data_IF_290226850570
#
_entry.id   IF_290226850570
#
_cell.length_a   1.000
_cell.length_b   1.000
_cell.length_c   1.000
_cell.angle_alpha   90.00
_cell.angle_beta   90.00
_cell.angle_gamma   90.00
#
_symmetry.space_group_name_H-M   'P 1'
#
loop_
_entity.id
_entity.type
_entity.pdbx_description
1 polymer ?
#
# COMPACT_ATOMS: atom_id res chain seq x y z
N UNK A 1 -31.15 23.92 -13.09
CA UNK A 1 -30.96 22.47 -12.21
C UNK A 1 -29.20 22.54 -11.89
N UNK A 2 -29.37 22.07 -10.21
CA UNK A 2 -28.20 21.52 -9.57
C UNK A 2 -27.71 20.01 -10.79
N UNK A 3 -27.07 20.43 -11.21
CA UNK A 3 -26.21 18.92 -11.48
C UNK A 3 -25.96 18.03 -10.09
N UNK A 4 -26.61 16.81 -10.12
CA UNK A 4 -26.47 15.63 -9.08
C UNK A 4 -24.79 15.11 -9.16
N UNK A 5 -23.80 15.92 -8.28
CA UNK A 5 -22.74 15.18 -7.98
C UNK A 5 -22.35 14.38 -6.91
N UNK A 6 -21.76 12.69 -7.89
CA UNK A 6 -21.41 11.97 -7.43
C UNK A 6 -20.16 11.74 -6.44
N UNK A 7 -19.95 11.75 -5.01
CA UNK A 7 -19.24 11.75 -4.68
C UNK A 7 -18.17 10.49 -4.13
N UNK A 8 -17.10 10.49 -4.08
CA UNK A 8 -16.09 9.18 -3.78
C UNK A 8 -15.14 9.58 -3.25
N UNK A 9 -14.90 9.23 -2.22
CA UNK A 9 -13.41 9.68 -1.52
C UNK A 9 -12.44 7.94 -1.08
N UNK A 10 -11.47 7.93 -1.93
CA UNK A 10 -10.43 6.91 -1.90
C UNK A 10 -9.13 7.39 -1.50
N UNK A 11 -8.49 6.50 -0.65
CA UNK A 11 -7.38 6.24 0.10
C UNK A 11 -6.33 5.13 -0.12
N UNK A 12 -5.00 5.86 -0.70
CA UNK A 12 -4.34 4.74 -0.70
C UNK A 12 -2.78 4.62 0.51
N UNK A 13 -2.46 3.73 0.94
CA UNK A 13 -1.48 3.92 3.08
C UNK A 13 -0.88 2.08 2.32
N UNK A 14 0.96 2.75 1.87
CA UNK A 14 2.01 2.12 2.92
C UNK A 14 1.64 1.55 3.82
N UNK A 15 1.43 0.14 4.26
CA UNK A 15 1.07 0.13 5.75
C UNK A 15 2.26 -0.45 6.53
N UNK A 16 3.60 -0.28 6.06
CA UNK A 16 4.54 -0.99 6.47
C UNK A 16 4.66 -2.43 6.78
N UNK A 17 5.31 -3.48 5.90
CA UNK A 17 5.87 -4.86 6.67
C UNK A 17 6.48 -4.70 7.65
N UNK A 18 6.66 -3.89 8.32
CA UNK A 18 6.96 -3.71 9.65
C UNK A 18 8.93 -3.70 10.15
N UNK A 19 9.51 -4.29 9.11
CA UNK A 19 10.62 -4.71 9.52
C UNK A 19 11.36 -4.18 8.44
N UNK A 20 13.20 -3.99 8.57
CA UNK A 20 13.82 -3.71 7.41
C UNK A 20 14.24 -4.91 6.59
N UNK A 21 14.21 -5.69 5.82
CA UNK A 21 14.40 -7.08 5.13
C UNK A 21 15.99 -6.87 4.39
N UNK A 22 16.31 -5.70 3.65
CA UNK A 22 17.49 -5.28 3.12
C UNK A 22 18.39 -6.28 3.77
N UNK A 23 18.90 -6.04 5.35
CA UNK A 23 20.59 -7.21 5.69
C UNK A 23 20.48 -8.83 5.34
N UNK A 24 18.95 -9.11 5.05
CA UNK A 24 18.74 -10.61 4.71
C UNK A 24 19.00 -10.58 3.26
N UNK A 25 18.99 -9.64 2.25
CA UNK A 25 19.25 -10.02 0.60
C UNK A 25 20.66 -10.11 0.41
N UNK A 26 21.74 -9.45 1.50
CA UNK A 26 22.95 -9.41 1.46
C UNK A 26 23.77 -10.76 2.09
N UNK A 27 22.84 -11.28 3.21
CA UNK A 27 23.32 -12.63 4.25
C UNK A 27 24.13 -13.80 3.36
N UNK A 28 25.08 -14.39 3.73
CA UNK A 28 25.41 -15.64 3.92
C UNK A 28 24.74 -16.57 4.22
N UNK A 29 24.73 -17.79 4.10
CA UNK A 29 23.40 -19.19 4.63
C UNK A 29 23.78 -18.80 6.00
N UNK A 30 25.14 -19.14 6.50
CA UNK A 30 25.46 -18.93 7.75
C UNK A 30 25.16 -17.78 8.68
N UNK A 31 24.81 -16.47 8.18
CA UNK A 31 24.43 -15.49 8.62
C UNK A 31 22.63 -15.45 8.87
N UNK A 32 21.31 -16.07 7.70
CA UNK A 32 20.65 -16.14 7.65
C UNK A 32 19.93 -16.36 9.04
N UNK A 33 19.73 -17.86 9.82
CA UNK A 33 19.22 -17.49 10.72
C UNK A 33 19.00 -16.40 12.10
N UNK A 34 20.26 -15.96 12.07
CA UNK A 34 20.24 -14.68 12.83
C UNK A 34 19.90 -13.51 12.53
N UNK A 35 20.04 -13.18 10.97
CA UNK A 35 19.40 -12.01 10.43
C UNK A 35 18.01 -12.12 10.31
N UNK A 36 16.84 -12.93 10.62
CA UNK A 36 15.71 -13.39 10.57
C UNK A 36 14.91 -13.56 11.73
N UNK A 37 16.46 -13.69 12.64
CA UNK A 37 15.86 -13.51 14.24
C UNK A 37 15.92 -11.68 14.41
N UNK A 38 16.73 -11.49 13.80
CA UNK A 38 16.96 -9.42 13.94
C UNK A 38 15.76 -9.00 13.55
N UNK A 39 15.37 -9.54 12.23
CA UNK A 39 14.07 -9.12 11.28
C UNK A 39 13.45 -9.06 12.11
N UNK A 40 12.77 -10.23 12.86
CA UNK A 40 11.88 -10.65 13.46
C UNK A 40 11.53 -9.75 14.52
N UNK A 41 12.29 -9.72 15.57
CA UNK A 41 12.71 -8.75 16.53
C UNK A 41 12.38 -7.67 16.27
N UNK A 42 12.53 -6.87 15.18
CA UNK A 42 12.31 -5.38 14.54
C UNK A 42 10.69 -5.49 14.18
N UNK A 43 10.08 -6.39 13.51
CA UNK A 43 8.85 -6.64 13.31
C UNK A 43 8.08 -6.61 14.44
N UNK A 44 8.59 -7.30 15.38
CA UNK A 44 7.61 -7.31 16.92
C UNK A 44 7.74 -5.73 17.65
N UNK A 45 9.11 -5.25 17.76
CA UNK A 45 8.98 -4.08 17.81
C UNK A 45 8.21 -2.64 17.47
N UNK A 46 8.48 -3.02 16.52
CA UNK A 46 6.99 -2.35 15.07
C UNK A 46 5.89 -2.03 15.70
N UNK A 47 5.29 -3.17 16.64
CA UNK A 47 3.77 -3.45 17.27
C UNK A 47 2.86 -2.99 16.03
N UNK A 48 2.84 -3.98 15.21
CA UNK A 48 1.58 -3.54 14.09
C UNK A 48 0.30 -3.29 14.92
N UNK A 49 -0.27 -4.50 15.95
CA UNK A 49 -1.49 -4.34 16.51
C UNK A 49 -2.05 -2.64 16.87
N UNK A 50 -0.37 -1.75 17.27
CA UNK A 50 -0.80 -0.70 18.53
C UNK A 50 -0.78 0.58 16.67
N UNK A 51 -0.35 0.11 15.71
CA UNK A 51 -0.15 0.74 14.32
C UNK A 51 -1.09 0.70 13.83
N UNK A 52 -1.87 -0.04 13.88
CA UNK A 52 -3.43 -0.52 13.14
C UNK A 52 -4.32 0.36 13.86
N UNK A 53 -4.52 0.55 15.41
CA UNK A 53 -5.18 1.25 16.07
C UNK A 53 -5.17 2.95 15.41
N UNK A 54 -3.95 3.30 15.27
CA UNK A 54 -3.35 5.25 14.63
C UNK A 54 -3.62 4.70 13.18
N UNK A 55 -3.69 3.44 12.26
CA UNK A 55 -3.90 3.64 10.99
C UNK A 55 -5.96 3.62 11.13
N UNK A 56 -6.32 3.08 11.56
CA UNK A 56 -7.57 3.25 11.96
C UNK A 56 -8.46 4.37 12.20
N UNK A 57 -7.46 5.45 13.45
CA UNK A 57 -8.19 6.18 13.43
C UNK A 57 -8.45 7.16 12.75
N UNK A 58 -7.14 6.95 11.42
CA UNK A 58 -6.98 7.80 10.24
C UNK A 58 -8.05 7.81 9.02
N UNK A 59 -8.76 6.26 9.19
CA UNK A 59 -9.75 5.72 8.41
C UNK A 59 -10.66 6.20 8.93
N UNK A 60 -11.13 6.39 10.14
CA UNK A 60 -12.51 6.84 10.35
C UNK A 60 -12.51 7.79 10.54
N UNK A 61 -11.06 8.90 10.83
CA UNK A 61 -11.90 10.31 10.66
C UNK A 61 -11.88 11.08 9.34
N UNK A 62 -11.24 10.10 8.07
CA UNK A 62 -11.21 10.35 6.54
C UNK A 62 -12.53 9.66 5.73
N UNK A 63 -12.98 8.62 6.23
CA UNK A 63 -14.74 7.45 5.77
C UNK A 63 -14.26 7.56 4.30
N UNK A 64 -12.85 7.13 4.23
CA UNK A 64 -13.06 6.29 2.51
C UNK A 64 -13.99 5.52 2.09
N UNK A 65 -14.16 5.49 0.99
CA UNK A 65 -15.12 4.47 0.27
C UNK A 65 -14.54 3.33 -0.27
N UNK A 66 -13.32 3.51 -0.81
CA UNK A 66 -12.11 2.36 -0.91
C UNK A 66 -10.88 2.73 -0.78
N UNK A 67 -10.21 1.72 -0.12
CA UNK A 67 -8.83 1.86 0.71
C UNK A 67 -7.82 0.68 -0.77
N UNK A 68 -7.22 1.35 -1.30
CA UNK A 68 -5.45 0.67 -1.90
C UNK A 68 -4.57 0.76 -0.36
N UNK A 69 -4.66 -1.15 0.05
CA UNK A 69 -2.84 -0.61 1.16
C UNK A 69 -1.79 -1.69 0.08
N UNK A 70 -0.87 -1.26 0.34
CA UNK A 70 0.43 -1.75 0.32
C UNK A 70 1.17 -2.40 1.35
N UNK A 71 1.75 -3.65 1.22
CA UNK A 71 2.54 -4.30 2.51
C UNK A 71 1.76 -4.68 3.48
N UNK A 72 0.34 -5.30 2.99
CA UNK A 72 -0.31 -6.07 4.17
C UNK A 72 -0.61 -7.21 4.57
N UNK A 73 0.93 -7.35 5.43
CA UNK A 73 1.54 -8.90 5.03
C UNK A 73 0.78 -9.85 6.35
N UNK A 74 1.30 -11.15 6.39
CA UNK A 74 0.86 -12.12 6.99
C UNK A 74 2.22 -12.61 7.38
N UNK A 75 2.36 -12.50 8.84
CA UNK A 75 4.12 -12.54 9.77
C UNK A 75 3.09 -13.98 10.23
N UNK A 76 3.96 -14.84 10.05
CA UNK A 76 4.00 -16.22 10.93
C UNK A 76 5.25 -17.03 11.60
N UNK A 77 5.49 -16.73 13.09
CA UNK A 77 5.88 -17.62 13.74
C UNK A 77 5.68 -19.09 13.81
N UNK A 78 6.55 -19.90 13.60
CA UNK A 78 6.77 -21.42 13.21
C UNK A 78 7.23 -22.18 14.32
N UNK A 79 6.77 -22.16 15.74
CA UNK A 79 7.59 -22.98 16.76
C UNK A 79 7.51 -24.74 16.28
N UNK A 80 8.45 -25.51 16.47
CA UNK A 80 8.64 -26.50 16.11
C UNK A 80 7.96 -27.76 16.51
N UNK A 81 7.47 -27.25 17.87
CA UNK A 81 6.59 -28.31 18.66
C UNK A 81 5.43 -27.26 19.44
N UNK A 82 5.22 -26.13 18.50
CA UNK A 82 3.85 -25.79 19.15
C UNK A 82 2.64 -25.38 18.15
N UNK A 83 1.74 -24.53 18.10
CA UNK A 83 1.26 -23.88 17.34
C UNK A 83 1.48 -22.45 16.48
N UNK A 84 1.26 -22.12 15.37
CA UNK A 84 2.05 -21.12 14.65
C UNK A 84 1.26 -19.78 15.17
N UNK A 85 1.71 -18.43 15.47
CA UNK A 85 1.04 -17.37 15.45
C UNK A 85 1.50 -17.10 14.34
N UNK A 86 0.04 -16.75 14.35
CA UNK A 86 0.15 -15.37 12.73
C UNK A 86 -0.45 -14.47 13.21
N UNK A 87 0.11 -12.99 12.58
CA UNK A 87 -0.02 -11.62 12.18
C UNK A 87 -0.47 -11.14 11.04
N UNK A 88 -2.12 -11.50 10.52
CA UNK A 88 -2.76 -10.61 9.39
C UNK A 88 -3.18 -9.56 9.48
N UNK A 89 -2.11 -8.87 8.64
CA UNK A 89 -2.08 -7.32 9.13
C UNK A 89 -3.57 -6.49 8.60
N UNK A 90 -4.21 -7.32 7.90
CA UNK A 90 -5.85 -7.00 7.03
C UNK A 90 -7.02 -7.12 8.30
N UNK A 91 -6.79 -8.39 8.42
CA UNK A 91 -7.81 -8.62 9.64
C UNK A 91 -7.64 -8.28 11.45
N UNK A 92 -6.42 -7.61 11.41
CA UNK A 92 -6.14 -6.86 12.47
C UNK A 92 -6.85 -5.59 12.39
N UNK A 93 -6.24 -4.89 11.08
CA UNK A 93 -6.99 -3.23 10.72
C UNK A 93 -8.33 -3.48 10.63
N UNK A 94 -8.78 -4.58 10.07
CA UNK A 94 -10.22 -5.06 9.66
C UNK A 94 -11.22 -4.78 11.35
N UNK A 95 -10.82 -5.81 12.16
CA UNK A 95 -11.11 -5.77 13.66
C UNK A 95 -11.06 -4.59 14.45
N UNK A 96 -9.80 -3.68 14.21
CA UNK A 96 -9.93 -2.33 15.07
C UNK A 96 -10.70 -1.54 14.18
N UNK A 97 -11.06 -1.75 12.61
CA UNK A 97 -12.28 -0.70 12.44
C UNK A 97 -13.68 -1.57 12.54
N UNK A 98 -14.02 -2.42 12.57
CA UNK A 98 -15.46 -3.04 13.16
C UNK A 98 -15.45 -2.54 14.49
N UNK A 99 -14.61 -2.65 15.19
CA UNK A 99 -14.65 -2.43 16.91
C UNK A 99 -15.20 -0.85 17.14
N UNK A 100 -14.87 -0.04 15.83
CA UNK A 100 -15.04 1.40 16.26
C UNK A 100 -16.27 1.99 15.64
N UNK A 101 -17.42 0.61 14.92
CA UNK A 101 -18.12 0.77 14.15
C UNK A 101 -18.63 1.17 12.23
N UNK A 102 -17.19 0.91 12.05
CA UNK A 102 -17.21 1.34 10.36
C UNK A 102 -16.51 -0.12 10.04
N UNK A 103 -17.27 -1.10 9.09
CA UNK A 103 -17.33 -1.96 8.36
C UNK A 103 -16.66 -1.96 6.95
N UNK A 104 -15.39 -2.84 6.82
CA UNK A 104 -15.42 -2.66 5.29
C UNK A 104 -14.46 -4.05 5.15
N UNK A 105 -14.57 -4.49 3.74
CA UNK A 105 -14.54 -5.94 3.50
C UNK A 105 -13.63 -6.03 2.16
N UNK A 106 -12.47 -6.93 2.10
CA UNK A 106 -11.91 -7.42 1.22
C UNK A 106 -12.26 -7.80 -0.53
N UNK A 107 -12.79 -6.43 -0.87
CA UNK A 107 -12.89 -6.38 -2.62
C UNK A 107 -12.23 -6.90 -3.75
N UNK A 108 -10.73 -7.37 -3.42
CA UNK A 108 -9.81 -7.57 -4.13
C UNK A 108 -8.23 -7.63 -3.60
N UNK A 109 -6.94 -8.53 -3.79
CA UNK A 109 -6.43 -8.67 -3.11
C UNK A 109 -5.03 -9.38 -4.14
N UNK A 110 -3.86 -9.21 -3.96
CA UNK A 110 -3.02 -9.88 -5.16
C UNK A 110 -1.83 -10.45 -4.05
N UNK A 111 -1.51 -12.06 -3.93
CA UNK A 111 -0.38 -12.75 -3.46
C UNK A 111 1.12 -12.09 -3.96
N UNK A 112 1.83 -11.54 -3.40
CA UNK A 112 3.07 -11.06 -3.88
C UNK A 112 4.64 -12.79 -3.61
N UNK A 113 5.22 -12.01 -3.10
CA UNK A 113 6.31 -12.86 -2.65
C UNK A 113 5.86 -13.54 -1.42
N UNK A 114 6.53 -14.89 -1.20
CA UNK A 114 6.30 -15.22 0.32
C UNK A 114 8.03 -15.95 0.47
N UNK A 115 7.85 -16.24 2.07
CA UNK A 115 9.08 -16.89 1.97
C UNK A 115 9.25 -17.61 3.47
N UNK A 116 9.40 -18.56 3.82
CA UNK A 116 10.11 -19.11 5.15
C UNK A 116 11.16 -19.35 5.42
N UNK A 117 11.71 -18.62 6.43
CA UNK A 117 13.43 -18.85 7.04
C UNK A 117 13.53 -19.09 8.41
N UNK A 118 14.50 -19.76 8.26
CA UNK A 118 15.07 -20.09 9.74
C UNK A 118 15.38 -19.38 10.53
N UNK A 119 15.33 -18.92 12.12
CA UNK A 119 15.84 -18.21 12.76
C UNK A 119 17.09 -18.67 13.53
N UNK A 120 17.79 -18.04 14.28
CA UNK A 120 18.65 -18.31 15.41
C UNK A 120 17.95 -19.12 16.59
N UNK A 121 16.84 -18.95 16.31
CA UNK A 121 16.01 -19.41 17.89
C UNK A 121 15.24 -20.54 18.00
N UNK A 122 16.14 -21.54 16.11
CA UNK A 122 14.73 -22.70 15.92
C UNK A 122 14.00 -22.97 15.58
N UNK A 123 13.38 -21.80 15.47
CA UNK A 123 11.78 -21.18 14.92
C UNK A 123 11.82 -21.34 13.21
N UNK A 124 10.90 -21.24 12.51
CA UNK A 124 10.71 -20.61 11.30
C UNK A 124 9.61 -19.73 10.95
N UNK A 125 10.58 -18.53 10.65
CA UNK A 125 9.91 -16.98 10.44
C UNK A 125 8.79 -17.21 8.98
N UNK A 126 7.65 -17.12 8.88
CA UNK A 126 6.86 -16.67 7.22
C UNK A 126 7.00 -15.58 7.49
N UNK A 127 6.86 -15.14 5.76
CA UNK A 127 6.23 -13.58 5.20
C UNK A 127 5.83 -13.94 4.18
N UNK A 128 4.32 -13.38 3.90
CA UNK A 128 3.71 -13.00 2.83
C UNK A 128 3.20 -11.79 2.54
N UNK A 129 3.76 -11.17 1.60
CA UNK A 129 3.40 -10.17 0.72
C UNK A 129 2.28 -10.46 0.16
N UNK A 130 1.54 -8.97 0.08
CA UNK A 130 0.12 -8.54 -0.78
C UNK A 130 -0.08 -6.97 -0.25
N UNK A 131 -1.11 -7.12 -1.54
CA UNK A 131 -2.18 -5.40 -1.57
C UNK A 131 -3.27 -6.09 -1.36
N UNK A 132 -3.99 -5.02 -1.02
CA UNK A 132 -5.28 -5.56 -0.72
C UNK A 132 -6.32 -4.24 -1.06
N UNK A 133 -7.29 -4.53 -1.94
CA UNK A 133 -8.29 -3.39 -2.15
C UNK A 133 -9.47 -3.18 -1.17
N UNK A 134 -9.80 -2.75 -0.36
CA UNK A 134 -11.20 -2.58 0.90
C UNK A 134 -11.92 -1.92 0.34
N UNK A 135 -13.58 -2.01 0.68
CA UNK A 135 -14.45 -1.17 0.34
C UNK A 135 -15.31 -1.12 1.54
N UNK A 136 -15.92 0.23 1.70
CA UNK A 136 -16.77 0.50 3.18
C UNK A 136 -18.31 -0.14 2.66
N UNK A 137 -18.55 -0.72 3.27
CA UNK A 137 -19.80 -1.73 3.53
C UNK A 137 -20.81 -0.19 3.39
N UNK A 138 -21.06 0.18 4.17
CA UNK A 138 -21.83 1.40 4.41
C UNK A 138 -21.69 1.97 3.29
N UNK A 139 -20.90 2.25 2.07
CA UNK A 139 -21.06 2.91 1.12
C UNK A 139 -21.84 2.92 -0.14
N UNK A 140 -21.76 3.72 -1.12
CA UNK A 140 -22.88 3.22 -2.21
C UNK A 140 -22.13 2.76 -3.28
N UNK A 141 -20.42 2.37 -3.23
CA UNK A 141 -19.90 1.53 -4.10
C UNK A 141 -20.59 0.14 -4.48
N UNK A 142 -20.41 -0.26 -5.26
CA UNK A 142 -20.82 -1.86 -5.41
C UNK A 142 -19.74 -2.40 -6.47
N UNK A 143 -18.76 -3.28 -6.08
CA UNK A 143 -18.13 -3.60 -6.89
C UNK A 143 -18.70 -4.94 -8.13
N UNK A 144 -18.33 -4.55 -9.35
CA UNK A 144 -19.02 -5.55 -10.83
C UNK A 144 -18.08 -6.56 -10.78
N UNK A 145 -16.57 -6.25 -11.17
CA UNK A 145 -15.58 -7.20 -10.99
C UNK A 145 -14.29 -6.93 -10.48
N UNK A 146 -13.35 -8.00 -10.37
CA UNK A 146 -12.55 -8.15 -9.60
C UNK A 146 -11.23 -8.72 -10.52
N UNK A 147 -9.85 -8.53 -10.74
CA UNK A 147 -9.46 -8.74 -11.17
C UNK A 147 -6.85 -8.82 -10.28
N UNK A 148 -7.09 -9.48 -10.36
CA UNK A 148 -5.50 -9.70 -9.28
C UNK A 148 -4.80 -10.43 -10.28
N UNK A 149 -3.62 -9.76 -10.51
CA UNK A 149 -2.24 -10.22 -10.97
C UNK A 149 -0.95 -10.08 -10.46
N UNK A 150 0.27 -10.96 -10.62
CA UNK A 150 1.31 -10.02 -10.39
C UNK A 150 2.30 -10.07 -11.86
N UNK A 151 3.15 -8.91 -11.62
CA UNK A 151 4.13 -8.62 -12.81
C UNK A 151 5.10 -9.86 -13.20
N UNK A 152 5.04 -9.82 -15.09
CA UNK A 152 6.01 -10.73 -15.23
C UNK A 152 7.57 -10.15 -15.04
N UNK A 153 7.67 -8.25 -15.12
CA UNK A 153 8.92 -8.45 -14.28
C UNK A 153 9.12 -8.20 -13.18
N UNK A 154 10.28 -8.82 -12.24
CA UNK A 154 10.56 -9.34 -11.06
C UNK A 154 11.80 -8.96 -11.05
N UNK A 155 11.88 -8.58 -9.26
CA UNK A 155 13.45 -8.74 -9.03
C UNK A 155 14.05 -9.64 -9.07
N UNK A 156 15.25 -10.34 -9.10
CA UNK A 156 16.05 -11.43 -9.00
C UNK A 156 16.98 -10.97 -8.22
N UNK A 157 17.03 -11.54 -6.49
CA UNK A 157 17.78 -11.29 -5.28
C UNK A 157 18.52 -12.84 -4.94
N UNK A 158 19.93 -12.96 -4.43
CA UNK A 158 20.35 -13.95 -4.13
C UNK A 158 20.44 -13.85 -2.38
N UNK A 159 19.95 -14.75 -1.75
CA UNK A 159 19.30 -14.97 -0.55
C UNK A 159 19.94 -16.20 -0.13
N UNK A 160 20.59 -16.31 0.79
CA UNK A 160 21.79 -18.05 1.11
C UNK A 160 22.45 -18.49 -0.28
N UNK A 161 22.98 -17.79 -1.51
CA UNK A 161 22.95 -18.58 -2.31
C UNK A 161 22.19 -18.86 -3.20
N UNK A 162 21.06 -18.66 -3.19
CA UNK A 162 20.10 -19.12 -3.83
C UNK A 162 19.12 -18.27 -4.47
N UNK A 163 18.96 -17.85 -5.31
CA UNK A 163 18.43 -16.86 -6.11
C UNK A 163 17.18 -17.32 -5.61
N UNK A 164 16.47 -15.75 -5.20
CA UNK A 164 14.34 -15.59 -5.06
C UNK A 164 14.17 -14.59 -6.23
N UNK A 165 13.02 -15.02 -6.67
CA UNK A 165 12.51 -14.42 -7.50
C UNK A 165 11.61 -13.26 -6.22
N UNK A 166 11.29 -11.73 -6.38
CA UNK A 166 10.72 -11.02 -5.80
C UNK A 166 9.88 -10.76 -6.47
N UNK A 167 8.64 -11.22 -6.54
CA UNK A 167 7.39 -10.90 -7.21
C UNK A 167 6.41 -10.07 -6.24
N UNK A 168 5.65 -8.83 -7.48
CA UNK A 168 5.54 -7.61 -7.20
C UNK A 168 3.75 -8.16 -7.81
N UNK A 169 2.68 -7.14 -7.52
CA UNK A 169 1.89 -7.21 -8.24
C UNK A 169 0.50 -6.29 -8.41
N UNK A 170 -0.87 -6.57 -8.60
CA UNK A 170 -1.76 -5.65 -8.93
C UNK A 170 -2.95 -5.96 -8.60
N UNK A 171 -3.83 -5.47 -7.81
CA UNK A 171 -4.94 -5.54 -7.51
C UNK A 171 -6.19 -4.61 -8.12
N UNK A 172 -7.13 -4.72 -8.73
CA UNK A 172 -8.11 -3.74 -9.31
C UNK A 172 -9.67 -4.22 -9.20
N UNK A 173 -10.69 -3.06 -9.05
CA UNK A 173 -11.48 -3.39 -9.55
C UNK A 173 -12.74 -2.67 -10.10
N UNK A 174 -13.34 -3.26 -11.12
CA UNK A 174 -14.42 -1.99 -11.51
C UNK A 174 -16.03 -2.21 -10.67
N UNK A 175 -15.81 -0.77 -10.63
CA UNK A 175 -16.95 -0.35 -9.56
C UNK A 175 -18.09 0.34 -10.09
N UNK A 176 -19.15 0.11 -9.47
CA UNK A 176 -20.24 1.41 -9.86
C UNK A 176 -20.79 1.91 -8.44
N UNK A 177 -20.92 3.57 -8.63
CA UNK A 177 -21.37 4.11 -7.62
C UNK A 177 -22.48 5.26 -8.11
N UNK A 178 -23.60 5.24 -7.79
CA UNK A 178 -24.75 6.01 -8.48
C UNK A 178 -24.84 5.81 -9.75
N UNK A 179 -24.92 4.96 -10.65
CA UNK A 179 -24.95 4.52 -11.96
C UNK A 179 -23.39 4.85 -12.36
N UNK A 180 -22.88 5.29 -11.88
CA UNK A 180 -21.03 5.54 -12.42
C UNK A 180 -20.65 4.65 -12.56
N UNK A 181 -20.15 3.89 -13.33
CA UNK A 181 -19.25 2.87 -13.68
C UNK A 181 -17.59 3.46 -13.42
N UNK A 182 -16.16 3.34 -13.05
CA UNK A 182 -15.17 3.50 -13.12
C UNK A 182 -14.00 2.20 -12.37
N UNK A 183 -13.14 2.27 -12.93
CA UNK A 183 -11.80 1.14 -12.02
C UNK A 183 -10.89 1.96 -11.28
N UNK A 184 -10.99 1.04 -10.06
CA UNK A 184 -9.81 1.33 -9.42
C UNK A 184 -8.97 0.13 -9.22
N UNK A 185 -7.42 0.44 -9.18
CA UNK A 185 -6.18 -0.58 -9.01
C UNK A 185 -5.41 -0.09 -8.16
N UNK A 186 -4.99 -0.87 -7.36
CA UNK A 186 -3.88 -0.84 -6.31
C UNK A 186 -2.61 -1.56 -6.84
N UNK A 187 -1.36 -1.04 -6.41
CA UNK A 187 -0.53 -1.62 -6.52
C UNK A 187 0.44 -1.18 -5.81
N UNK A 188 1.95 -1.76 -5.71
CA UNK A 188 2.94 -1.41 -5.13
C UNK A 188 4.90 -2.04 -5.70
N UNK A 189 5.18 -0.82 -6.16
CA UNK A 189 5.94 -0.88 -7.38
C UNK A 189 7.55 -1.52 -6.69
N UNK A 190 8.65 -1.81 -7.79
CA UNK A 190 9.65 -2.01 -7.16
C UNK A 190 10.78 -1.31 -7.12
N UNK A 191 10.42 -0.95 -5.44
CA UNK A 191 12.03 -0.07 -5.35
C UNK A 191 13.43 -0.22 -5.29
N UNK A 192 13.92 -1.29 -5.76
CA UNK A 192 15.62 -1.63 -5.62
C UNK A 192 15.95 -1.55 -7.15
N UNK A 193 15.26 -1.73 -8.14
CA UNK A 193 15.63 -1.66 -9.67
C UNK A 193 14.69 -1.20 -10.26
N UNK A 194 15.24 0.32 -10.79
CA UNK A 194 14.53 1.34 -11.85
C UNK A 194 14.23 0.47 -13.00
N UNK A 195 15.09 -0.38 -13.64
CA UNK A 195 14.73 -1.21 -14.58
C UNK A 195 13.09 -1.92 -14.44
N UNK A 196 13.78 -2.65 -13.40
CA UNK A 196 12.41 -3.62 -13.40
C UNK A 196 11.14 -2.59 -13.18
N UNK A 197 11.03 -1.79 -12.31
CA UNK A 197 9.85 -1.16 -11.50
C UNK A 197 9.01 0.01 -12.75
N UNK A 198 9.92 -0.01 -14.47
CA UNK A 198 9.87 0.81 -15.11
C UNK A 198 8.46 -0.15 -15.86
N UNK A 199 9.55 -1.39 -15.81
CA UNK A 199 8.74 -2.73 -16.66
C UNK A 199 7.37 -3.02 -16.36
N UNK A 200 7.15 -2.65 -15.04
CA UNK A 200 6.06 -2.63 -14.11
C UNK A 200 4.72 -1.70 -14.49
N UNK A 201 5.75 -0.89 -14.17
CA UNK A 201 5.01 0.55 -14.92
C UNK A 201 4.15 0.26 -16.46
N UNK A 202 4.94 -0.46 -16.97
CA UNK A 202 4.39 -0.54 -18.41
C UNK A 202 3.53 -1.52 -18.89
N UNK A 203 3.60 -2.38 -17.64
CA UNK A 203 2.34 -3.66 -17.61
C UNK A 203 1.24 -3.07 -17.08
N UNK A 204 1.37 -2.29 -16.22
CA UNK A 204 0.22 -1.54 -15.82
C UNK A 204 -0.82 -1.02 -17.04
N UNK A 205 0.14 0.05 -17.80
CA UNK A 205 -0.33 0.41 -18.72
C UNK A 205 -0.84 -0.22 -19.99
N UNK A 206 -0.71 -1.35 -19.85
CA UNK A 206 -0.97 -2.57 -20.81
C UNK A 206 -1.76 -3.70 -20.14
N UNK A 207 -2.14 -3.84 -19.01
CA UNK A 207 -2.81 -4.65 -18.48
C UNK A 207 -4.34 -3.44 -18.30
N UNK A 208 -4.22 -3.49 -16.80
CA UNK A 208 -5.38 -2.97 -15.67
C UNK A 208 -6.05 -1.68 -16.12
N UNK A 209 -4.85 -0.63 -17.34
CA UNK A 209 -4.92 0.81 -17.43
C UNK A 209 -5.61 0.67 -18.78
N UNK A 210 -5.73 -0.69 -19.91
CA UNK A 210 -6.39 -0.59 -20.89
C UNK A 210 -8.06 -0.84 -20.64
N UNK A 211 -8.56 -0.14 -20.60
CA UNK A 211 -9.96 -0.05 -20.01
C UNK A 211 -10.66 0.95 -20.69
N UNK A 212 -11.84 1.42 -20.86
CA UNK A 212 -12.57 2.69 -20.89
C UNK A 212 -13.28 3.11 -20.43
N UNK A 213 -13.31 2.58 -18.75
CA UNK A 213 -13.85 3.26 -17.82
C UNK A 213 -12.82 4.49 -17.03
N UNK A 214 -13.44 5.19 -16.92
CA UNK A 214 -12.41 6.44 -15.97
C UNK A 214 -11.73 5.61 -15.00
N UNK A 215 -10.74 6.20 -14.68
CA UNK A 215 -9.59 5.13 -13.94
C UNK A 215 -9.18 5.77 -12.75
N UNK A 216 -8.59 5.04 -12.19
CA UNK A 216 -8.13 5.68 -10.65
C UNK A 216 -6.67 4.69 -10.29
N UNK A 217 -5.96 4.93 -10.16
CA UNK A 217 -4.52 4.31 -9.91
C UNK A 217 -3.88 4.71 -8.55
N UNK A 218 -3.46 3.90 -7.69
CA UNK A 218 -3.47 4.23 -6.02
C UNK A 218 -2.36 3.20 -5.88
N UNK A 219 -1.42 3.85 -4.71
CA UNK A 219 -0.32 2.89 -4.91
C UNK A 219 0.53 3.92 -4.34
N UNK A 220 2.11 2.66 -3.73
CA UNK A 220 3.42 3.09 -3.76
C UNK A 220 3.95 2.99 -5.02
N UNK A 221 4.10 3.73 -5.28
CA UNK A 221 5.21 3.68 -6.89
C UNK A 221 6.20 3.74 -6.84
N UNK A 222 7.01 4.18 -6.01
CA UNK A 222 8.62 4.14 -5.50
C UNK A 222 9.46 4.66 -6.47
N UNK A 223 8.49 5.87 -7.11
CA UNK A 223 8.95 6.57 -7.98
C UNK A 223 8.47 8.11 -7.46
N UNK A 224 9.51 9.20 -7.67
CA UNK A 224 9.15 10.30 -6.65
C UNK A 224 8.37 11.23 -7.72
N UNK A 225 7.59 11.71 -7.38
CA UNK A 225 6.77 12.51 -8.02
C UNK A 225 7.06 13.84 -8.64
N UNK A 226 8.29 13.88 -8.30
CA UNK A 226 8.35 15.56 -9.03
C UNK A 226 9.31 15.07 -10.06
N UNK A 227 9.51 13.37 -10.72
CA UNK A 227 10.16 13.45 -11.94
C UNK A 227 11.48 12.61 -11.34
N UNK A 228 11.75 12.82 -10.59
CA UNK A 228 13.19 12.64 -9.93
C UNK A 228 13.20 11.47 -9.68
N UNK A 229 14.65 10.74 -9.84
CA UNK A 229 14.87 9.55 -9.44
C UNK A 229 14.37 8.46 -10.57
N UNK A 230 13.48 7.78 -10.72
CA UNK A 230 12.87 6.71 -11.43
C UNK A 230 12.20 7.61 -12.68
N UNK A 231 12.14 7.20 -14.21
CA UNK A 231 11.16 7.38 -15.46
C UNK A 231 9.72 7.79 -14.79
N UNK A 232 9.53 6.31 -14.02
CA UNK A 232 8.25 6.05 -13.95
C UNK A 232 7.05 6.98 -14.10
N UNK A 233 6.98 7.84 -12.38
CA UNK A 233 6.14 9.27 -12.67
C UNK A 233 5.75 9.37 -13.67
N UNK A 234 6.90 10.26 -14.65
CA UNK A 234 6.70 10.55 -15.70
C UNK A 234 5.95 10.39 -17.13
N UNK A 235 6.06 8.55 -16.78
CA UNK A 235 5.88 7.63 -17.99
C UNK A 235 4.50 7.71 -17.93
N UNK A 236 3.57 7.93 -16.42
CA UNK A 236 2.35 7.20 -16.49
C UNK A 236 1.50 9.05 -16.16
N UNK A 237 2.30 10.31 -16.39
CA UNK A 237 1.55 11.24 -16.60
C UNK A 237 1.63 11.26 -18.08
N UNK A 238 2.83 10.88 -18.87
CA UNK A 238 2.37 11.09 -20.27
C UNK A 238 1.99 10.47 -20.93
N UNK A 239 1.18 9.33 -20.30
CA UNK A 239 0.34 8.20 -20.96
C UNK A 239 -1.22 8.88 -20.29
N UNK A 240 -1.65 10.10 -19.89
CA UNK A 240 -2.83 11.07 -19.57
C UNK A 240 -3.07 10.40 -18.20
N UNK A 241 -2.36 10.46 -17.48
CA UNK A 241 -2.75 10.45 -15.95
C UNK A 241 -2.80 11.13 -15.36
N UNK A 242 -3.37 12.60 -14.54
CA UNK A 242 -3.27 13.74 -13.40
C UNK A 242 -3.30 12.85 -12.53
N UNK A 243 -1.93 13.78 -11.80
CA UNK A 243 -1.64 13.70 -10.46
C UNK A 243 -3.06 14.38 -9.52
N UNK A 244 -3.62 13.78 -8.64
CA UNK A 244 -4.88 14.82 -7.81
C UNK A 244 -3.95 15.66 -6.57
N UNK A 245 -3.02 15.45 -6.37
CA UNK A 245 -2.03 15.81 -5.76
C UNK A 245 -2.12 17.29 -5.79
N UNK A 246 -1.73 17.21 -7.30
CA UNK A 246 -1.22 18.88 -8.35
C UNK A 246 -2.23 19.62 -8.30
N UNK A 247 -3.83 18.89 -8.53
CA UNK A 247 -4.84 19.35 -8.28
C UNK A 247 -5.47 19.75 -7.26
N UNK A 248 -5.30 19.73 -6.49
CA UNK A 248 -6.19 19.87 -4.86
C UNK A 248 -5.76 19.43 -3.70
N UNK A 249 -3.81 19.14 -3.93
CA UNK A 249 -2.72 18.84 -2.46
C UNK A 249 -2.97 19.97 -1.79
N UNK A 250 -1.83 20.05 -0.87
CA UNK A 250 -2.10 21.71 0.03
C UNK A 250 -0.36 21.59 0.39
N UNK A 251 0.70 22.02 -0.11
CA UNK A 251 1.90 21.67 0.04
C UNK A 251 2.82 20.30 -0.49
N UNK A 252 3.83 20.20 0.29
CA UNK A 252 4.48 19.38 -0.51
C UNK A 252 3.93 17.65 -0.27
N UNK A 253 3.30 17.59 0.21
CA UNK A 253 2.79 16.17 0.29
C UNK A 253 3.22 14.93 0.70
N UNK A 254 4.90 15.08 1.38
CA UNK A 254 5.40 14.26 1.67
C UNK A 254 4.93 12.42 2.12
N UNK A 255 4.91 11.24 1.89
CA UNK A 255 4.56 10.54 2.21
C UNK A 255 5.65 9.40 2.48
N UNK A 256 7.05 9.73 2.35
CA UNK A 256 8.28 8.39 2.50
C UNK A 256 9.48 9.48 3.48
N UNK A 257 10.52 8.51 3.58
CA UNK A 257 9.80 7.88 4.90
C UNK A 257 10.43 7.87 6.23
N UNK A 258 9.55 7.50 7.16
CA UNK A 258 9.92 7.12 8.74
C UNK A 258 11.54 6.38 8.57
N UNK A 259 12.09 6.64 10.02
CA UNK A 259 12.98 5.17 10.27
C UNK A 259 12.27 3.86 10.17
N UNK A 260 13.13 2.69 9.72
CA UNK A 260 12.24 1.11 10.01
C UNK A 260 11.90 0.92 11.65
N UNK A 261 12.66 1.45 12.19
CA UNK A 261 11.71 1.20 13.46
C UNK A 261 10.74 2.13 13.88
N UNK A 262 10.42 3.14 13.38
CA UNK A 262 9.30 4.20 13.36
C UNK A 262 9.52 4.35 14.55
N UNK A 263 10.38 5.10 15.27
CA UNK A 263 10.15 5.60 16.28
C UNK A 263 11.00 7.14 16.72
N UNK A 264 11.59 7.55 15.37
CA UNK A 264 11.55 8.82 15.05
C UNK A 264 11.10 10.21 15.87
N UNK A 265 11.64 10.59 16.55
CA UNK A 265 11.41 11.95 17.39
C UNK A 265 10.29 12.85 16.62
N UNK A 266 10.70 12.99 15.23
CA UNK A 266 10.04 13.81 13.99
C UNK A 266 10.04 13.15 12.85
N UNK A 267 8.72 13.61 12.00
CA UNK A 267 8.63 12.95 10.87
C UNK A 267 10.20 13.38 9.68
N UNK A 268 10.29 11.78 9.23
CA UNK A 268 11.35 12.55 8.18
C UNK A 268 10.87 12.08 6.91
N UNK A 269 9.82 12.14 6.80
CA UNK A 269 8.81 11.94 5.18
C UNK A 269 9.32 13.52 4.56
N UNK A 270 10.02 13.38 3.79
CA UNK A 270 10.53 14.35 2.66
C UNK A 270 10.41 14.09 1.05
N UNK A 271 9.70 13.13 0.93
CA UNK A 271 9.53 12.84 -0.50
C UNK A 271 8.21 12.41 -0.80
N UNK A 272 7.45 12.04 -1.62
CA UNK A 272 6.44 11.63 -1.97
C UNK A 272 6.64 10.78 -3.35
N UNK A 273 6.05 9.74 -3.25
CA UNK A 273 5.54 8.00 -3.76
C UNK A 273 4.74 7.27 -3.70
N UNK A 274 4.05 7.72 -2.91
CA UNK A 274 2.45 7.05 -2.87
C UNK A 274 1.59 8.09 -3.25
N UNK A 275 0.86 7.37 -4.52
CA UNK A 275 0.22 8.68 -5.50
C UNK A 275 -1.22 7.96 -5.76
N UNK A 276 -2.16 8.66 -5.76
CA UNK A 276 -3.55 8.96 -6.48
C UNK A 276 -3.62 8.98 -8.07
N UNK A 277 -3.67 8.83 -9.21
CA UNK A 277 -3.86 9.42 -10.10
C UNK A 277 -4.97 8.76 -10.89
N UNK A 278 -5.71 9.99 -11.56
CA UNK A 278 -6.44 9.36 -12.42
C UNK A 278 -6.42 9.76 -13.91
N UNK A 279 -7.37 8.83 -14.70
CA UNK A 279 -7.51 8.96 -15.95
C UNK A 279 -8.68 9.74 -16.51
N UNK A 280 -9.00 9.93 -17.74
CA UNK A 280 -10.12 10.71 -17.91
C UNK A 280 -10.38 12.06 -17.09
N UNK A 281 -9.81 13.08 -17.20
CA UNK A 281 -9.88 13.41 -16.67
C UNK A 281 -11.12 14.83 -15.95
N UNK A 282 -12.05 14.34 -17.22
CA UNK A 282 -12.78 15.23 -17.84
C UNK A 282 -14.54 14.70 -16.65
N UNK A 283 -13.59 13.69 -16.58
CA UNK A 283 -14.85 12.49 -15.78
C UNK A 283 -14.85 13.13 -14.08
N UNK A 284 -13.46 13.94 -14.20
CA UNK A 284 -13.52 13.62 -12.18
C UNK A 284 -13.24 15.35 -11.93
N UNK A 285 -13.94 15.97 -10.80
CA UNK A 285 -13.65 17.07 -10.08
C UNK A 285 -12.92 16.75 -8.64
N UNK A 286 -11.30 17.27 -8.66
CA UNK A 286 -10.35 16.64 -7.34
C UNK A 286 -11.20 17.71 -6.52
N UNK A 287 -11.48 17.46 -5.40
CA UNK A 287 -12.09 18.59 -4.22
C UNK A 287 -10.70 18.84 -3.27
N UNK A 288 -10.32 17.71 -2.79
CA UNK A 288 -9.53 17.71 -1.49
C UNK A 288 -8.27 16.53 -2.11
N UNK A 289 -6.96 16.68 -1.56
CA UNK A 289 -6.49 15.69 -1.22
C UNK A 289 -5.28 16.00 -0.42
N UNK A 290 -5.44 14.88 0.92
CA UNK A 290 -4.69 15.07 2.45
C UNK A 290 -3.72 14.20 2.39
N UNK A 291 -2.89 14.26 3.37
CA UNK A 291 -1.76 12.83 3.88
C UNK A 291 -2.82 12.84 4.95
N UNK A 292 -2.05 11.61 5.66
CA UNK A 292 -2.54 11.48 6.99
C UNK A 292 -1.51 10.45 7.58
N UNK A 293 -1.09 10.35 8.55
CA UNK A 293 -0.69 9.66 9.86
C UNK A 293 0.88 10.03 9.62
N UNK A 294 1.06 11.83 9.21
CA UNK A 294 2.45 12.45 9.44
C UNK A 294 2.52 13.05 10.31
N UNK A 295 1.60 13.16 10.94
CA UNK A 295 1.67 14.68 12.30
C UNK A 295 1.81 13.75 13.77
N UNK A 296 2.48 14.54 14.33
CA UNK A 296 2.63 14.13 16.00
C UNK A 296 1.98 13.70 16.60
N UNK A 297 0.40 13.98 16.29
CA UNK A 297 -0.74 13.67 16.66
C UNK A 297 -1.31 12.06 16.13
N UNK A 298 -1.00 11.87 15.33
CA UNK A 298 -1.10 10.49 14.43
C UNK A 298 -0.35 8.93 15.46
N UNK A 299 0.59 9.22 15.75
CA UNK A 299 1.50 9.08 16.69
C UNK A 299 0.49 7.82 17.87
N UNK A 300 1.29 6.09 17.38
CA UNK A 300 0.57 5.74 19.07
C UNK A 300 0.75 6.35 20.30
N UNK A 301 0.10 5.35 21.49
CA UNK A 301 0.62 5.86 22.92
C UNK A 301 2.19 5.61 23.10
N UNK A 302 2.48 4.94 22.65
CA UNK A 302 4.18 4.18 22.85
C UNK A 302 4.92 4.95 21.65
N UNK A 303 4.12 6.30 20.23
CA UNK A 303 5.08 7.11 19.92
C UNK A 303 5.61 6.41 18.73
N UNK A 304 5.08 5.36 18.03
CA UNK A 304 5.36 4.88 17.14
C UNK A 304 4.77 5.50 16.07
N UNK A 305 5.38 5.79 14.83
CA UNK A 305 4.34 5.87 13.46
C UNK A 305 3.42 5.16 13.23
N UNK A 306 2.91 5.31 12.73
CA UNK A 306 1.11 4.44 11.92
C UNK A 306 1.97 3.36 10.91
N UNK A 307 2.81 4.28 10.35
CA UNK A 307 3.85 3.51 9.22
C UNK A 307 4.78 4.45 9.01
N UNK A 308 5.85 3.63 8.32
CA UNK A 308 7.08 3.81 7.51
C UNK A 308 6.84 5.14 6.51
N UNK A 309 5.31 5.01 5.99
CA UNK A 309 4.85 6.14 5.09
C UNK A 309 3.53 6.71 5.49
N UNK A 310 3.27 7.67 5.04
CA UNK A 310 1.76 8.28 5.14
C UNK A 310 0.59 8.17 3.86
N UNK A 311 -0.18 7.95 4.50
CA UNK A 311 -1.39 7.83 3.84
C UNK A 311 -1.84 8.51 2.91
N UNK A 312 -2.38 8.83 1.67
CA UNK A 312 -3.37 9.75 0.97
C UNK A 312 -4.24 9.92 0.67
N UNK A 313 -5.44 10.14 0.85
CA UNK A 313 -6.87 10.61 0.42
C UNK A 313 -7.23 11.28 -0.59
N UNK A 314 -7.74 11.10 -1.51
CA UNK A 314 -8.36 12.20 -2.24
C UNK A 314 -10.04 12.12 -1.89
N UNK A 315 -10.89 13.15 -2.20
CA UNK A 315 -11.99 13.31 -2.57
C UNK A 315 -12.32 14.32 -4.01
N UNK A 316 -13.29 13.10 -4.33
CA UNK A 316 -13.62 13.16 -5.61
C UNK A 316 -14.83 13.04 -5.94
N UNK A 317 -15.20 13.85 -6.88
CA UNK A 317 -16.73 13.61 -7.69
C UNK A 317 -16.74 13.42 -9.03
N UNK A 318 -17.75 12.60 -9.11
CA UNK A 318 -17.98 11.91 -11.00
C UNK A 318 -18.70 13.02 -11.48
N UNK A 319 -18.24 13.56 -12.68
CA UNK A 319 -19.27 14.65 -13.39
C UNK A 319 -19.87 13.43 -14.04
N UNK A 320 -21.38 13.74 -14.35
CA UNK A 320 -22.81 13.60 -14.76
C UNK A 320 -22.93 13.60 -16.19
#
# INVERSE_FOLDING_TARGET
MTESVTKLKVMTWNIYQGANLIPLFTSTPEQIPQGVTEVFRQFLATNFPERAKAIANQIILKEPDIIGLQEAEIWELIPPNAETVTYDFVEILLNELRSCGLDYSIAAQNFNTESLLPSSTGNVIGLKDRDVILVREASKVKVIQKFEANFNASLKIVVAGQPITILRGWSAIDACIEGHKFRFVNTHLEPLSPTVQVAQAEELLEGPAKTKLPLIFAGDFNSFANGTGTPTYQILIAAGFADTWNIAGTGNGFTCCQDADVINAVSYLNYRIDLILIKELEQWDVIKVDVVGEAQSDRTNTRLWPSDHAGVVAKLNIKC
#
